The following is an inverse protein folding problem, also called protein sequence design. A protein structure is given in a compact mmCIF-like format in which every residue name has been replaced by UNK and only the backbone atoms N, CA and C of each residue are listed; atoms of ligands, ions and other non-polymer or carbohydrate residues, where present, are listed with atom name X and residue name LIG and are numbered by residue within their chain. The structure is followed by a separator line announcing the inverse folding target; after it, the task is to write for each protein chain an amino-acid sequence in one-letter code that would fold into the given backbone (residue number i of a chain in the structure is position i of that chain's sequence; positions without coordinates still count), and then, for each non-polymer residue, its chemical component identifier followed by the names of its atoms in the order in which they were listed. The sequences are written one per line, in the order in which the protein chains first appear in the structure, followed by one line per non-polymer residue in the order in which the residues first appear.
data_IF_181448847751
#
_entry.id   IF_181448847751
#
_cell.length_a   1.000
_cell.length_b   1.000
_cell.length_c   1.000
_cell.angle_alpha   90.00
_cell.angle_beta   90.00
_cell.angle_gamma   90.00
#
_symmetry.space_group_name_H-M   'P 1'
#
loop_
_entity.id
_entity.type
_entity.pdbx_description
1 polymer ?
#
# COMPACT_ATOMS: atom_id res chain seq x y z
N UNK A 1 -24.38 -2.99 28.35
CA UNK A 1 -23.18 -3.09 27.70
C UNK A 1 -22.37 -2.57 26.25
N UNK A 2 -21.14 -2.54 27.03
CA UNK A 2 -20.34 -1.46 26.75
C UNK A 2 -19.57 -1.95 25.31
N UNK A 3 -20.31 -1.18 24.40
CA UNK A 3 -19.83 -1.34 22.78
C UNK A 3 -17.76 -1.69 22.86
N UNK A 4 -17.70 -2.95 22.45
CA UNK A 4 -16.15 -3.30 21.99
C UNK A 4 -15.40 -2.23 21.02
N UNK A 5 -15.02 -1.11 21.72
CA UNK A 5 -14.42 0.04 20.93
C UNK A 5 -12.95 -0.52 20.53
N UNK A 6 -13.09 -1.71 19.30
CA UNK A 6 -12.54 -2.41 18.68
C UNK A 6 -11.14 -1.56 18.19
N UNK A 7 -10.20 -1.45 19.09
CA UNK A 7 -9.31 -0.85 18.29
C UNK A 7 -8.66 -0.71 16.80
N UNK A 8 -9.32 -0.63 16.00
CA UNK A 8 -9.21 -0.58 14.74
C UNK A 8 -7.85 -0.72 14.49
N UNK A 9 -6.77 -1.54 14.28
CA UNK A 9 -5.35 -1.53 14.18
C UNK A 9 -4.92 -0.62 12.97
N UNK A 10 -4.08 0.13 12.75
CA UNK A 10 -3.72 0.87 11.65
C UNK A 10 -3.61 -0.12 11.06
N UNK A 11 -2.95 0.61 9.65
CA UNK A 11 -2.45 -0.45 8.07
C UNK A 11 -1.09 -1.16 8.96
N UNK A 12 -0.31 -0.64 9.82
CA UNK A 12 0.97 -1.42 10.43
C UNK A 12 0.73 -2.63 11.32
N UNK A 13 -0.23 -2.31 12.07
CA UNK A 13 -0.85 -3.79 13.15
C UNK A 13 -1.25 -4.55 12.19
N UNK A 14 -2.26 -4.69 11.19
CA UNK A 14 -2.50 -5.67 10.21
C UNK A 14 -1.41 -6.17 9.20
N UNK A 15 -0.65 -5.10 9.25
CA UNK A 15 0.89 -5.47 7.70
C UNK A 15 1.48 -5.99 8.78
N UNK A 16 1.75 -5.92 9.56
CA UNK A 16 2.88 -6.20 10.51
C UNK A 16 4.70 -5.81 9.80
N UNK A 17 4.80 -6.23 8.28
CA UNK A 17 5.55 -5.75 7.59
C UNK A 17 5.80 -4.44 6.51
N UNK A 18 7.25 -3.91 6.56
CA UNK A 18 6.70 -2.63 5.48
C UNK A 18 6.43 -2.58 3.83
N UNK A 19 5.38 -2.44 3.39
CA UNK A 19 5.23 -2.65 1.94
C UNK A 19 6.55 -2.70 0.71
N UNK A 20 7.25 -2.12 1.37
CA UNK A 20 8.60 -1.51 0.72
C UNK A 20 9.77 -2.59 0.41
N UNK A 21 10.17 -2.46 1.88
CA UNK A 21 11.31 -2.91 2.23
C UNK A 21 11.37 -4.58 2.70
N UNK A 22 9.69 -5.19 3.01
CA UNK A 22 9.49 -6.44 3.80
C UNK A 22 10.25 -6.51 5.19
N UNK A 23 10.32 -5.12 5.98
CA UNK A 23 11.07 -5.57 7.51
C UNK A 23 10.06 -5.38 8.34
N UNK A 24 10.19 -5.76 9.51
CA UNK A 24 9.19 -5.89 10.35
C UNK A 24 8.76 -4.50 11.01
N UNK A 25 7.51 -4.44 11.37
CA UNK A 25 6.97 -2.96 12.38
C UNK A 25 7.39 -3.46 13.77
N UNK A 26 8.14 -2.15 14.48
CA UNK A 26 8.03 -2.35 15.55
C UNK A 26 7.39 -1.66 16.42
N UNK A 27 6.73 -2.42 17.62
CA UNK A 27 5.70 -1.70 18.11
C UNK A 27 6.03 -0.42 18.88
N UNK A 28 4.77 0.47 18.37
CA UNK A 28 5.30 1.75 18.99
C UNK A 28 6.27 2.93 17.60
N UNK A 29 6.74 1.87 16.98
CA UNK A 29 6.76 2.63 15.73
C UNK A 29 6.00 3.57 14.82
N UNK A 30 6.92 4.64 14.31
CA UNK A 30 5.79 5.32 13.19
C UNK A 30 6.05 4.84 11.83
N UNK A 31 4.84 4.27 11.51
CA UNK A 31 4.78 4.51 10.32
C UNK A 31 3.56 5.01 9.45
N UNK A 32 4.13 5.68 8.07
CA UNK A 32 3.00 6.31 7.12
C UNK A 32 2.41 5.28 6.22
N UNK A 33 1.67 5.53 6.08
CA UNK A 33 0.30 5.05 5.21
C UNK A 33 0.88 5.57 3.52
N UNK A 34 0.85 5.00 2.50
CA UNK A 34 0.65 4.68 1.04
C UNK A 34 -0.57 4.04 0.12
N UNK A 35 -1.10 4.61 -0.51
CA UNK A 35 -1.62 4.26 -1.71
C UNK A 35 -0.78 3.32 -2.58
N UNK A 36 -1.15 2.11 -2.57
CA UNK A 36 -0.77 1.35 -3.62
C UNK A 36 -1.84 0.70 -5.21
N UNK A 37 -1.76 0.96 -5.92
CA UNK A 37 -2.24 0.65 -6.92
C UNK A 37 -1.89 -0.54 -7.83
N UNK A 38 -2.23 -2.14 -7.54
CA UNK A 38 -2.17 -2.57 -8.22
C UNK A 38 -3.70 -3.11 -9.20
N UNK A 39 -3.98 -2.67 -9.79
CA UNK A 39 -5.67 -2.94 -10.49
C UNK A 39 -7.00 -2.78 -9.39
N UNK A 40 -6.21 -2.59 -8.32
CA UNK A 40 -7.10 -1.98 -6.90
C UNK A 40 -6.10 -1.27 -6.14
N UNK A 41 -6.99 0.03 -5.41
CA UNK A 41 -6.47 0.75 -4.52
C UNK A 41 -6.49 0.49 -2.77
N UNK A 42 -5.12 -0.11 -2.52
CA UNK A 42 -4.91 -0.56 -1.41
C UNK A 42 -4.03 0.29 -0.29
N UNK A 43 -4.60 0.71 0.76
CA UNK A 43 -3.80 1.39 2.14
C UNK A 43 -2.80 0.57 2.05
N UNK A 44 -1.49 0.46 2.31
CA UNK A 44 -0.40 -0.07 2.76
C UNK A 44 0.37 0.86 3.98
N UNK A 45 1.02 0.16 4.98
CA UNK A 45 1.99 0.40 5.92
C UNK A 45 3.35 0.91 5.25
N UNK A 46 4.02 2.03 5.59
CA UNK A 46 5.18 1.74 5.13
C UNK A 46 6.37 2.64 6.29
N UNK A 47 7.55 2.06 6.46
CA UNK A 47 8.20 2.53 7.21
C UNK A 47 8.84 4.84 6.50
N UNK A 48 9.24 5.11 7.37
CA UNK A 48 8.97 7.32 7.16
C UNK A 48 10.34 7.04 5.63
N UNK A 49 9.65 7.88 5.36
CA UNK A 49 10.90 7.66 3.96
C UNK A 49 10.84 6.69 2.82
N UNK A 50 10.05 5.82 3.19
CA UNK A 50 10.00 4.67 2.17
C UNK A 50 8.51 5.14 1.28
N UNK A 51 8.89 4.47 0.14
CA UNK A 51 7.78 4.55 -0.64
C UNK A 51 7.74 3.67 -1.91
N UNK A 52 6.01 3.18 -2.10
CA UNK A 52 6.25 1.92 -2.53
C UNK A 52 5.90 2.40 -4.03
N UNK A 53 5.84 4.08 -4.40
CA UNK A 53 6.09 5.11 -5.58
C UNK A 53 7.27 4.26 -6.11
N UNK A 54 6.78 3.85 -7.75
CA UNK A 54 8.54 3.64 -8.49
C UNK A 54 7.67 3.74 -10.03
N UNK A 55 8.45 5.27 -10.23
CA UNK A 55 8.44 6.04 -11.62
C UNK A 55 8.67 4.94 -12.65
N UNK A 56 9.88 3.96 -13.11
CA UNK A 56 9.99 3.08 -13.70
C UNK A 56 8.53 2.07 -13.85
N UNK A 57 8.11 1.88 -12.75
CA UNK A 57 6.56 1.00 -12.41
C UNK A 57 5.62 1.46 -13.36
N UNK A 58 5.45 2.77 -12.84
CA UNK A 58 4.44 3.89 -13.29
C UNK A 58 4.41 3.90 -15.44
N UNK A 59 5.92 4.10 -15.19
CA UNK A 59 6.08 4.05 -17.08
C UNK A 59 5.57 2.83 -17.82
N UNK A 60 6.20 1.69 -17.09
CA UNK A 60 6.26 0.16 -17.31
C UNK A 60 4.54 -0.23 -17.64
N UNK A 61 3.63 0.18 -16.79
CA UNK A 61 2.34 0.25 -16.27
C UNK A 61 1.34 0.57 -17.61
N UNK A 62 2.33 2.43 -17.66
CA UNK A 62 1.74 3.46 -18.89
C UNK A 62 2.10 2.91 -20.21
N UNK A 63 3.35 1.99 -20.62
CA UNK A 63 3.35 1.69 -21.99
C UNK A 63 2.27 0.32 -22.06
N UNK A 64 2.14 -0.81 -20.84
CA UNK A 64 1.24 -1.82 -21.08
C UNK A 64 -0.20 -1.05 -21.58
N UNK A 65 -0.72 -0.14 -21.05
CA UNK A 65 -2.00 -0.20 -21.47
C UNK A 65 -2.04 0.94 -22.31
N UNK A 66 -0.45 1.20 -23.00
CA UNK A 66 -0.81 1.95 -24.41
C UNK A 66 -1.09 0.93 -25.65
N UNK A 67 -0.38 -0.46 -25.35
CA UNK A 67 -1.02 -1.63 -25.79
C UNK A 67 -1.69 -2.34 -25.54
N UNK A 68 -2.64 -1.99 -25.28
CA UNK A 68 -4.00 -2.71 -25.38
C UNK A 68 -5.49 -1.32 -25.89
N UNK A 69 -5.30 -1.39 -27.42
CA UNK A 69 -7.11 -1.07 -28.28
C UNK A 69 -7.86 -1.64 -27.34
N UNK A 70 -8.64 -0.66 -26.78
CA UNK A 70 -9.70 -0.61 -25.74
C UNK A 70 -10.55 -2.02 -25.85
N UNK A 71 -10.71 -2.66 -24.47
CA UNK A 71 -11.85 -3.11 -24.21
C UNK A 71 -13.26 -2.26 -24.50
N UNK A 72 -13.74 -1.58 -25.60
CA UNK A 72 -14.96 -1.04 -25.28
C UNK A 72 -15.87 -2.79 -25.58
N UNK A 73 -16.54 -3.09 -24.25
CA UNK A 73 -17.70 -3.71 -24.60
C UNK A 73 -18.88 -2.80 -24.23
#
# INVERSE_FOLDING_TARGET
MAEDRKTIGGAADRQRTCAMCGAEFRLGDRTEVEALSDGEVRYVAVHPGHTTYSPSRERAAARRLRRTPGQAA
#
